data_IF_835495927451
#
_entry.id   IF_835495927451
#
_cell.length_a   1.000
_cell.length_b   1.000
_cell.length_c   1.000
_cell.angle_alpha   90.00
_cell.angle_beta   90.00
_cell.angle_gamma   90.00
#
_symmetry.space_group_name_H-M   'P 1'
#
loop_
_entity.id
_entity.type
_entity.pdbx_description
1 polymer ?
#
# COMPACT_ATOMS: atom_id res chain seq x y z
N UNK A 1 27.93 46.49 -50.88
CA UNK A 1 27.48 46.84 -50.09
C UNK A 1 26.21 45.41 -49.82
N UNK A 2 26.92 44.47 -49.67
CA UNK A 2 26.13 42.61 -49.95
C UNK A 2 25.89 42.61 -47.74
N UNK A 3 24.49 42.83 -48.02
CA UNK A 3 23.84 42.18 -46.49
C UNK A 3 24.31 40.36 -46.22
N UNK A 4 24.92 39.94 -45.27
CA UNK A 4 24.84 39.15 -44.59
C UNK A 4 23.39 38.50 -44.32
N UNK A 5 23.05 37.59 -44.58
CA UNK A 5 21.47 37.04 -44.25
C UNK A 5 21.76 35.83 -43.28
N UNK A 6 21.81 35.58 -42.00
CA UNK A 6 21.77 34.64 -40.69
C UNK A 6 21.36 35.24 -39.17
N UNK A 7 20.51 34.46 -38.98
CA UNK A 7 20.60 32.87 -38.52
C UNK A 7 19.25 32.54 -38.55
N UNK A 8 18.14 32.08 -39.51
CA UNK A 8 17.04 31.26 -38.57
C UNK A 8 17.14 29.86 -38.77
N UNK A 9 18.30 29.23 -38.75
CA UNK A 9 18.69 28.06 -38.63
C UNK A 9 19.12 27.57 -36.95
N UNK A 10 19.22 28.46 -36.08
CA UNK A 10 20.09 28.05 -34.62
C UNK A 10 18.43 28.16 -33.91
N UNK A 11 17.59 29.07 -34.58
CA UNK A 11 16.47 28.49 -33.55
C UNK A 11 15.41 27.62 -33.78
N UNK A 12 15.51 26.80 -34.74
CA UNK A 12 15.12 25.52 -35.03
C UNK A 12 15.71 24.51 -34.50
N UNK A 13 17.21 24.55 -34.49
CA UNK A 13 18.09 24.07 -33.38
C UNK A 13 18.02 23.46 -31.91
N UNK A 14 17.64 24.57 -31.68
CA UNK A 14 17.29 24.99 -29.99
C UNK A 14 15.92 24.56 -29.61
N UNK A 15 14.72 24.69 -30.25
CA UNK A 15 13.61 24.29 -30.24
C UNK A 15 13.20 22.50 -30.26
N UNK A 16 13.94 22.06 -31.04
CA UNK A 16 14.35 20.35 -31.32
C UNK A 16 14.67 19.82 -29.98
N UNK A 17 15.50 20.68 -29.13
CA UNK A 17 16.47 19.99 -28.10
C UNK A 17 15.86 20.38 -26.72
N UNK A 18 14.49 21.02 -26.88
CA UNK A 18 13.22 21.69 -25.43
C UNK A 18 12.32 20.38 -25.97
N UNK A 19 12.25 19.53 -26.68
CA UNK A 19 10.92 18.19 -26.56
C UNK A 19 11.98 16.87 -26.36
N UNK A 20 13.46 17.23 -26.29
CA UNK A 20 14.08 15.78 -26.04
C UNK A 20 14.34 15.53 -24.36
N UNK A 21 13.90 16.87 -23.70
CA UNK A 21 13.67 16.85 -22.77
C UNK A 21 11.97 16.21 -22.27
N UNK A 22 12.01 14.72 -22.55
CA UNK A 22 10.88 14.09 -22.28
C UNK A 22 10.66 14.02 -20.68
N UNK A 23 9.30 14.21 -20.61
CA UNK A 23 8.66 13.50 -19.30
C UNK A 23 10.05 12.88 -18.35
N UNK A 24 10.73 13.50 -17.77
CA UNK A 24 11.19 12.75 -16.72
C UNK A 24 10.31 12.42 -15.45
N UNK A 25 10.10 11.08 -15.89
CA UNK A 25 8.98 10.35 -14.74
C UNK A 25 10.21 10.39 -12.98
N UNK A 26 9.48 11.49 -12.67
CA UNK A 26 10.37 11.30 -11.12
C UNK A 26 10.39 10.03 -10.89
N UNK A 27 11.96 10.44 -11.13
CA UNK A 27 12.27 8.67 -10.29
C UNK A 27 12.04 9.19 -8.51
N UNK A 28 11.12 8.68 -7.90
CA UNK A 28 10.84 8.80 -6.76
C UNK A 28 11.96 8.65 -6.07
N UNK A 29 12.26 9.35 -5.01
CA UNK A 29 13.53 8.49 -4.47
C UNK A 29 13.60 7.55 -3.64
N UNK A 30 14.51 6.93 -4.64
CA UNK A 30 15.11 5.60 -3.73
C UNK A 30 15.27 5.23 -2.50
N UNK A 31 15.04 6.51 -1.60
CA UNK A 31 14.75 6.36 -0.21
C UNK A 31 13.61 6.22 0.61
N UNK A 32 12.69 6.62 -0.66
CA UNK A 32 11.39 6.54 0.02
C UNK A 32 10.29 5.43 0.13
N UNK A 33 9.52 5.42 0.49
CA UNK A 33 8.56 4.35 0.86
C UNK A 33 7.61 4.28 -0.52
N UNK A 34 7.34 3.36 -1.04
CA UNK A 34 6.14 3.77 -2.07
C UNK A 34 4.66 4.32 -1.90
N UNK A 35 4.49 4.82 -2.51
CA UNK A 35 2.57 5.15 -2.33
C UNK A 35 2.24 3.89 -2.21
N UNK A 36 2.22 2.88 -2.87
CA UNK A 36 1.15 1.69 -2.61
C UNK A 36 1.94 0.58 -1.58
N UNK A 37 2.82 1.01 -0.51
CA UNK A 37 2.99 0.16 0.17
C UNK A 37 2.35 1.24 1.49
N UNK A 38 2.57 2.85 1.63
CA UNK A 38 2.30 3.51 2.51
C UNK A 38 0.54 3.55 2.66
N UNK A 39 0.08 3.42 2.00
CA UNK A 39 -1.50 3.18 1.68
C UNK A 39 -2.06 1.60 2.46
N UNK A 40 -1.12 0.85 1.79
CA UNK A 40 -2.01 -0.70 2.65
C UNK A 40 -1.14 -0.05 4.21
N UNK A 41 -0.36 -0.23 4.86
CA UNK A 41 -0.03 0.33 5.88
C UNK A 41 -0.87 1.10 6.95
N UNK A 42 -1.43 1.95 6.10
CA UNK A 42 -2.33 3.26 6.82
C UNK A 42 -3.32 2.73 6.84
N UNK A 43 -3.98 1.59 5.90
CA UNK A 43 -5.39 0.81 6.12
C UNK A 43 -5.32 -0.67 7.40
N UNK A 44 -4.00 -0.52 7.57
CA UNK A 44 -3.74 -2.10 8.74
C UNK A 44 -3.55 -1.59 9.93
N UNK A 45 -2.84 -0.46 10.29
CA UNK A 45 -2.24 0.62 11.33
C UNK A 45 -3.01 1.76 11.96
N UNK A 46 -4.30 1.70 11.58
CA UNK A 46 -5.44 2.46 11.80
C UNK A 46 -6.59 1.68 12.67
N UNK A 47 -6.76 1.80 13.45
CA UNK A 47 -7.87 0.84 14.34
C UNK A 47 -8.29 1.94 15.42
N UNK A 48 -9.91 1.94 15.49
CA UNK A 48 -10.84 1.04 15.37
C UNK A 48 -11.57 1.33 14.07
N UNK A 49 -11.48 0.47 12.75
CA UNK A 49 -11.68 0.85 11.22
C UNK A 49 -13.24 -0.47 10.92
N UNK A 50 -14.00 -0.38 11.44
CA UNK A 50 -15.49 -0.66 10.55
C UNK A 50 -15.66 -0.94 9.10
N UNK A 51 -14.89 -0.04 8.71
CA UNK A 51 -14.97 -0.14 7.19
C UNK A 51 -13.89 -1.52 6.49
N UNK A 52 -13.35 -1.90 7.50
CA UNK A 52 -11.86 -2.79 7.10
C UNK A 52 -11.70 -3.76 7.62
N UNK A 53 -12.36 -4.04 8.97
CA UNK A 53 -12.66 -5.09 9.95
C UNK A 53 -14.01 -5.06 10.66
N UNK A 54 -14.56 -6.35 10.36
CA UNK A 54 -16.11 -6.66 11.51
C UNK A 54 -15.24 -8.16 12.02
N UNK A 55 -15.73 -8.64 13.30
CA UNK A 55 -15.15 -9.90 14.21
C UNK A 55 -16.09 -10.81 13.78
N UNK A 56 -17.21 -10.57 12.72
CA UNK A 56 -18.46 -11.39 12.52
C UNK A 56 -17.89 -12.10 10.98
N UNK A 57 -17.57 -10.69 10.15
CA UNK A 57 -16.92 -11.10 8.96
C UNK A 57 -15.57 -11.71 8.64
N UNK A 58 -14.96 -11.49 9.41
CA UNK A 58 -13.60 -11.87 9.96
C UNK A 58 -13.23 -13.30 9.76
N UNK A 59 -13.97 -14.00 10.74
CA UNK A 59 -14.63 -15.60 10.98
C UNK A 59 -14.56 -16.05 9.65
N UNK A 60 -15.46 -15.69 8.65
CA UNK A 60 -15.95 -15.90 7.77
C UNK A 60 -14.66 -16.17 6.36
N UNK A 61 -14.45 -14.96 6.55
CA UNK A 61 -12.98 -14.35 5.51
C UNK A 61 -11.85 -15.86 5.83
N UNK A 62 -11.25 -15.93 7.17
CA UNK A 62 -10.19 -16.34 7.63
C UNK A 62 -10.28 -18.13 7.99
N UNK A 63 -11.90 -18.42 8.48
CA UNK A 63 -12.03 -19.84 8.94
C UNK A 63 -13.21 -20.34 7.96
N UNK A 64 -13.26 -21.62 7.50
CA UNK A 64 -14.40 -22.23 6.70
C UNK A 64 -15.25 -22.95 7.77
N UNK A 65 -16.15 -22.15 8.89
CA UNK A 65 -17.02 -22.65 9.82
C UNK A 65 -18.43 -22.52 9.51
N UNK A 66 -19.06 -23.58 9.32
CA UNK A 66 -20.28 -23.72 9.32
C UNK A 66 -21.28 -22.71 10.03
N UNK A 67 -20.74 -21.61 11.00
CA UNK A 67 -21.85 -20.63 11.67
C UNK A 67 -22.25 -19.41 10.93
N UNK A 68 -22.43 -19.92 9.57
CA UNK A 68 -23.19 -18.91 8.86
C UNK A 68 -23.86 -18.02 8.97
N UNK A 69 -24.37 -16.91 9.47
CA UNK A 69 -25.85 -16.61 9.26
C UNK A 69 -25.68 -15.14 7.86
N UNK A 70 -26.45 -15.36 7.31
CA UNK A 70 -26.74 -14.23 5.66
C UNK A 70 -26.07 -12.68 6.02
N UNK A 71 -25.99 -12.42 7.30
CA UNK A 71 -25.53 -11.00 7.75
C UNK A 71 -24.11 -11.07 8.06
N UNK A 72 -24.00 -12.30 7.97
CA UNK A 72 -22.36 -11.97 8.03
C UNK A 72 -21.31 -12.45 7.22
N UNK A 73 -21.81 -13.28 5.80
CA UNK A 73 -21.56 -12.60 4.85
C UNK A 73 -21.73 -11.92 3.99
N UNK A 74 -23.14 -11.31 4.25
CA UNK A 74 -22.86 -9.91 3.79
C UNK A 74 -21.94 -8.77 4.26
N UNK A 75 -21.78 -8.65 5.06
CA UNK A 75 -20.48 -8.27 6.23
C UNK A 75 -19.18 -8.30 5.30
N UNK A 76 -19.20 -9.55 5.16
CA UNK A 76 -17.53 -10.44 4.70
C UNK A 76 -17.53 -9.77 3.61
N UNK A 77 -18.34 -9.71 2.42
CA UNK A 77 -18.40 -9.18 1.48
C UNK A 77 -17.71 -7.41 0.98
N UNK A 78 -19.04 -6.65 2.02
CA UNK A 78 -18.75 -5.59 2.33
C UNK A 78 -17.26 -5.08 2.72
N UNK A 79 -17.05 -6.01 3.40
CA UNK A 79 -15.33 -5.81 4.01
C UNK A 79 -14.33 -5.50 2.77
N UNK A 80 -14.63 -6.80 1.92
CA UNK A 80 -13.82 -7.30 1.11
C UNK A 80 -13.85 -6.04 -0.16
N UNK A 81 -15.10 -5.76 0.02
CA UNK A 81 -15.42 -4.18 -1.36
C UNK A 81 -14.62 -2.99 -0.86
N UNK A 82 -14.72 -3.05 0.08
CA UNK A 82 -14.02 -1.74 0.95
C UNK A 82 -12.34 -1.84 0.79
N UNK A 83 -12.12 -3.15 1.25
CA UNK A 83 -10.36 -3.53 0.85
C UNK A 83 -10.35 -3.04 -0.80
N UNK A 84 -10.89 -3.58 -1.16
CA UNK A 84 -10.84 -3.62 -3.16
C UNK A 84 -10.60 -2.05 -3.45
N UNK A 85 -11.96 -1.16 -2.95
CA UNK A 85 -11.95 -0.33 -3.18
C UNK A 85 -10.51 0.56 -2.51
N UNK A 86 -9.82 0.40 -1.24
CA UNK A 86 -8.90 1.59 -0.91
C UNK A 86 -7.56 0.99 -1.48
N UNK A 87 -7.57 0.31 -1.59
CA UNK A 87 -6.12 -0.23 -1.94
C UNK A 87 -5.90 -1.38 -3.41
N UNK A 88 -7.03 -1.54 -3.92
CA UNK A 88 -6.97 -3.41 -5.07
C UNK A 88 -6.40 -2.78 -5.96
N UNK A 89 -6.68 -1.81 -6.34
CA UNK A 89 -5.43 -1.02 -7.35
C UNK A 89 -4.44 -1.48 -7.56
N UNK A 90 -3.57 -1.39 -5.97
CA UNK A 90 -2.23 -1.47 -5.90
C UNK A 90 -1.54 -3.36 -5.92
N UNK A 91 -2.46 -4.30 -6.28
CA UNK A 91 -2.54 -5.64 -6.14
C UNK A 91 -2.53 -6.04 -7.35
N UNK A 92 -1.81 -7.09 -7.38
CA UNK A 92 -1.61 -8.53 -8.75
C UNK A 92 -2.74 -9.07 -8.57
N UNK A 93 -3.58 -9.34 -9.40
CA UNK A 93 -4.97 -9.58 -9.40
C UNK A 93 -4.90 -11.14 -8.25
N UNK A 94 -5.78 -11.65 -7.64
CA UNK A 94 -6.08 -12.45 -6.34
C UNK A 94 -5.43 -12.48 -5.34
N UNK A 95 -4.10 -11.11 -5.15
CA UNK A 95 -3.45 -11.15 -4.00
C UNK A 95 -3.74 -10.55 -2.97
N UNK A 96 -4.67 -9.58 -3.23
CA UNK A 96 -5.51 -8.97 -2.44
C UNK A 96 -6.61 -9.49 -1.74
N UNK A 97 -6.98 -10.75 -1.70
CA UNK A 97 -7.97 -11.67 -0.88
C UNK A 97 -7.39 -12.51 0.29
N UNK A 98 -5.90 -12.71 -0.49
CA UNK A 98 -5.28 -13.79 -0.14
C UNK A 98 -4.36 -12.64 0.91
N UNK A 99 -3.92 -11.94 0.76
CA UNK A 99 -3.66 -10.50 2.09
C UNK A 99 -4.23 -10.19 2.90
N UNK A 100 -5.35 -10.34 2.81
CA UNK A 100 -6.79 -9.72 3.55
C UNK A 100 -7.09 -10.87 4.69
N UNK A 101 -7.18 -12.31 4.19
CA UNK A 101 -7.19 -13.48 4.77
C UNK A 101 -6.22 -14.09 5.75
N UNK A 102 -4.95 -13.35 5.40
CA UNK A 102 -3.64 -13.57 6.07
C UNK A 102 -2.88 -12.49 7.16
N UNK A 103 -2.60 -11.77 6.88
CA UNK A 103 -2.23 -10.61 7.46
C UNK A 103 -2.76 -9.35 7.61
N UNK A 104 -3.89 -9.21 6.23
CA UNK A 104 -4.31 -7.35 6.60
C UNK A 104 -5.37 -7.13 7.50
N UNK A 105 -5.61 -7.98 8.23
CA UNK A 105 -7.05 -7.36 9.13
C UNK A 105 -5.72 -7.93 10.46
N UNK A 106 -4.94 -8.34 10.62
CA UNK A 106 -4.20 -8.63 11.80
C UNK A 106 -4.47 -7.82 13.31
N UNK A 107 -3.76 -6.14 13.00
CA UNK A 107 -3.37 -5.83 13.88
C UNK A 107 -4.89 -4.96 13.97
N UNK A 108 -5.61 -4.74 13.23
CA UNK A 108 -7.39 -4.52 13.15
C UNK A 108 -7.93 -5.55 14.22
N UNK A 109 -8.07 -6.99 13.96
CA UNK A 109 -8.46 -8.03 14.45
C UNK A 109 -7.94 -8.40 16.14
N UNK A 110 -6.94 -7.81 16.41
CA UNK A 110 -6.12 -7.47 17.53
C UNK A 110 -6.55 -6.18 18.64
N UNK A 111 -6.54 -5.17 17.98
CA UNK A 111 -7.12 -4.16 18.29
C UNK A 111 -8.59 -4.04 19.08
N UNK A 112 -9.55 -4.94 18.26
CA UNK A 112 -10.87 -5.44 18.21
C UNK A 112 -11.09 -5.96 19.58
N UNK A 113 -10.58 -7.40 19.22
CA UNK A 113 -10.31 -8.61 20.72
C UNK A 113 -9.83 -7.54 21.97
N UNK A 114 -9.04 -6.47 21.80
CA UNK A 114 -7.90 -6.41 23.26
C UNK A 114 -8.60 -4.92 23.73
N UNK A 115 -9.72 -4.47 22.68
CA UNK A 115 -10.48 -3.00 22.85
C UNK A 115 -9.70 -1.77 23.36
N UNK A 116 -8.70 -2.34 21.94
CA UNK A 116 -7.77 -1.32 22.32
C UNK A 116 -7.12 -0.21 20.60
N UNK A 117 -6.87 1.10 20.79
CA UNK A 117 -6.69 1.98 19.84
C UNK A 117 -5.22 1.88 19.07
N UNK A 118 -5.08 1.58 18.04
CA UNK A 118 -3.92 2.20 16.89
C UNK A 118 -4.43 3.10 16.21
N UNK A 119 -2.88 3.81 16.32
CA UNK A 119 -2.75 5.17 15.76
C UNK A 119 -1.71 5.09 15.25
N UNK A 120 -1.22 5.23 13.64
CA UNK A 120 -0.01 5.11 13.01
C UNK A 120 1.05 6.55 13.50
N UNK A 121 1.93 6.61 13.94
CA UNK A 121 2.73 7.39 13.97
C UNK A 121 3.72 7.67 13.11
N UNK A 122 4.81 6.68 12.51
CA UNK A 122 5.96 7.12 11.18
C UNK A 122 5.57 5.63 10.45
N UNK A 123 5.76 5.71 8.64
CA UNK A 123 6.41 4.95 7.80
C UNK A 123 7.35 5.42 7.81
N UNK A 124 8.54 4.54 7.59
CA UNK A 124 9.99 4.83 6.96
C UNK A 124 10.74 3.59 6.26
N UNK A 125 11.58 4.20 5.23
CA UNK A 125 12.01 2.60 4.71
C UNK A 125 13.19 2.13 5.67
N UNK A 126 12.74 0.68 5.49
CA UNK A 126 14.05 -0.19 6.02
C UNK A 126 15.28 -0.49 5.13
N UNK A 127 14.76 -1.30 3.95
CA UNK A 127 15.62 -1.40 2.86
C UNK A 127 14.56 -1.56 1.52
N UNK A 128 15.27 -1.42 0.25
CA UNK A 128 14.76 -1.76 -0.88
C UNK A 128 15.59 -2.22 -2.08
N UNK A 129 14.65 -3.05 -2.61
CA UNK A 129 15.19 -3.50 -4.03
C UNK A 129 14.60 -3.14 -5.03
N UNK A 130 15.17 -3.60 -6.24
CA UNK A 130 14.28 -3.13 -7.46
C UNK A 130 12.36 -4.12 -7.20
N UNK A 131 12.66 -4.81 -6.42
CA UNK A 131 11.04 -5.92 -6.52
C UNK A 131 10.91 -5.91 -5.11
N UNK A 132 11.43 -5.34 -4.23
CA UNK A 132 10.53 -5.31 -3.18
C UNK A 132 11.01 -4.19 -2.09
N UNK A 133 10.32 -3.50 -1.55
CA UNK A 133 10.44 -2.97 -0.20
C UNK A 133 10.38 -3.86 1.81
N UNK A 134 11.01 -3.30 2.51
CA UNK A 134 10.61 -3.47 3.91
C UNK A 134 10.56 -1.87 4.36
N UNK A 135 9.35 -2.41 5.13
CA UNK A 135 8.86 -0.74 5.45
C UNK A 135 8.83 -0.57 7.44
N UNK A 136 10.01 0.31 7.91
CA UNK A 136 9.53 -0.29 9.23
C UNK A 136 8.22 1.04 9.94
N UNK A 137 6.96 0.59 10.59
CA UNK A 137 6.09 0.83 10.76
C UNK A 137 6.26 1.53 12.24
N UNK A 138 5.81 2.64 12.60
CA UNK A 138 5.78 2.84 14.10
C UNK A 138 4.38 3.42 14.62
N UNK A 139 3.74 2.71 15.56
CA UNK A 139 2.48 3.33 15.74
C UNK A 139 1.91 2.78 17.49
N UNK A 140 0.77 3.55 17.96
CA UNK A 140 0.64 3.45 19.01
C UNK A 140 -0.27 2.49 19.72
N UNK A 141 -0.27 2.19 20.35
CA UNK A 141 -1.59 1.01 21.03
C UNK A 141 -2.03 1.60 22.22
N UNK A 142 -2.65 1.91 22.51
CA UNK A 142 -3.01 2.68 24.08
C UNK A 142 -2.05 3.77 24.12
N UNK A 143 -1.22 4.74 23.47
CA UNK A 143 -0.20 5.33 23.89
C UNK A 143 1.02 4.66 24.24
N UNK A 144 1.42 3.38 24.00
CA UNK A 144 2.55 2.43 23.76
C UNK A 144 3.32 3.04 22.55
N UNK A 145 4.49 3.04 22.48
CA UNK A 145 5.20 2.53 20.49
C UNK A 145 5.49 1.50 20.69
N UNK A 146 5.34 0.95 19.64
CA UNK A 146 5.27 -0.18 19.26
C UNK A 146 5.89 -0.15 17.99
N UNK A 147 6.97 -0.72 17.07
CA UNK A 147 7.56 -0.83 16.05
C UNK A 147 7.78 -2.07 15.47
N UNK A 148 7.32 -2.19 13.87
CA UNK A 148 7.23 -3.94 13.12
C UNK A 148 8.09 -3.53 11.83
N UNK A 149 8.49 -4.48 11.74
CA UNK A 149 8.63 -4.59 10.17
C UNK A 149 7.59 -5.33 9.41
N UNK A 150 7.04 -4.08 7.73
CA UNK A 150 6.10 -4.96 6.91
C UNK A 150 6.96 -4.81 5.47
N UNK A 151 6.95 -6.42 5.19
CA UNK A 151 7.79 -6.48 4.12
C UNK A 151 6.62 -6.38 2.49
N UNK A 152 7.00 -5.99 1.42
CA UNK A 152 6.24 -6.22 0.47
C UNK A 152 7.03 -6.32 -1.07
N UNK A 153 6.56 -7.60 -1.63
CA UNK A 153 6.88 -7.72 -2.98
C UNK A 153 6.24 -7.54 -4.18
N UNK A 154 7.04 -6.90 -5.12
CA UNK A 154 6.21 -6.70 -6.25
C UNK A 154 6.55 -7.50 -7.93
N UNK A 155 5.26 -6.89 -8.48
CA UNK A 155 5.38 -7.90 -9.80
C UNK A 155 6.26 -6.42 -10.37
N UNK A 156 6.21 -7.37 -11.99
CA UNK A 156 7.25 -6.22 -13.19
C UNK A 156 6.21 -5.44 -13.75
N UNK A 157 5.21 -5.36 -12.95
CA UNK A 157 4.43 -3.98 -13.54
C UNK A 157 4.25 -3.22 -12.11
N UNK A 158 5.35 -3.44 -11.05
CA UNK A 158 5.10 -2.75 -9.91
C UNK A 158 3.71 -2.94 -8.63
N UNK A 159 2.57 -3.63 -9.07
CA UNK A 159 1.70 -4.60 -8.55
C UNK A 159 2.47 -4.75 -7.17
N UNK A 160 1.65 -5.14 -5.99
CA UNK A 160 2.15 -6.06 -5.35
C UNK A 160 1.96 -7.22 -5.10
N UNK A 161 2.73 -8.43 -4.55
CA UNK A 161 2.45 -9.72 -5.03
C UNK A 161 1.94 -10.31 -3.39
N UNK A 162 2.92 -9.72 -2.79
CA UNK A 162 3.13 -10.50 -1.08
C UNK A 162 3.37 -9.11 0.12
N UNK A 163 2.30 -9.17 1.19
CA UNK A 163 2.80 -8.63 2.23
C UNK A 163 2.30 -9.09 3.53
N UNK A 164 3.67 -8.77 4.02
CA UNK A 164 4.01 -9.43 5.58
C UNK A 164 4.68 -9.07 6.34
N UNK A 165 4.48 -9.35 7.88
CA UNK A 165 5.19 -8.68 8.53
C UNK A 165 6.24 -9.93 9.07
N UNK A 166 7.73 -9.22 9.17
CA UNK A 166 8.64 -10.50 9.47
C UNK A 166 8.98 -10.88 10.61
N UNK A 167 8.51 -10.05 11.22
CA UNK A 167 8.21 -11.11 12.83
C UNK A 167 6.98 -11.20 13.25
N UNK A 168 6.17 -11.86 12.94
CA UNK A 168 5.00 -12.10 13.49
C UNK A 168 5.51 -13.87 14.13
N UNK A 169 5.79 -13.77 15.62
CA UNK A 169 5.82 -14.75 16.58
C UNK A 169 4.69 -15.60 16.87
#
# INVERSE_FOLDING_TARGET
MTKKATPKIYFILLLLFILLTGCSDKKASESAVSPEAEAVITAMFTAPNEELYSQDASNVIGENTDANSDDAFANSEKILENWNKLVGKYFETGRLEYFISTYGQTYLSEAAVNNTKIALKDISLDSKTDDSETVLVTFLVDKEEVVVKIYFSYDQDGLIKDVYPINFK
#
